data_IF_860237482927
#
_entry.id   IF_860237482927
#
_cell.length_a   1.000
_cell.length_b   1.000
_cell.length_c   1.000
_cell.angle_alpha   90.00
_cell.angle_beta   90.00
_cell.angle_gamma   90.00
#
_symmetry.space_group_name_H-M   'P 1'
#
loop_
_entity.id
_entity.type
_entity.pdbx_description
1 polymer ?
#
# COMPACT_ATOMS: atom_id res chain seq x y z
N UNK A 1 -11.25 -4.70 20.70
CA UNK A 1 -12.17 -4.67 19.39
C UNK A 1 -12.22 -4.04 18.30
N UNK A 2 -11.90 -4.77 17.61
CA UNK A 2 -12.02 -4.82 16.10
C UNK A 2 -13.01 -4.18 15.07
N UNK A 3 -12.78 -3.52 14.35
CA UNK A 3 -13.82 -2.68 13.29
C UNK A 3 -14.34 -4.04 12.30
N UNK A 4 -15.81 -4.07 11.98
CA UNK A 4 -16.48 -4.51 11.63
C UNK A 4 -17.49 -4.24 9.61
N UNK A 5 -17.11 -4.93 9.03
CA UNK A 5 -17.65 -4.07 7.56
C UNK A 5 -18.79 -4.73 7.16
N UNK A 6 -19.62 -5.49 8.28
CA UNK A 6 -21.29 -5.79 8.43
C UNK A 6 -22.13 -5.26 9.51
N UNK A 7 -22.73 -3.94 9.58
CA UNK A 7 -23.81 -3.73 10.43
C UNK A 7 -24.45 -4.55 11.17
N UNK A 8 -24.68 -5.58 10.58
CA UNK A 8 -25.29 -7.23 11.39
C UNK A 8 -24.65 -7.85 12.73
N UNK A 9 -23.19 -7.69 12.51
CA UNK A 9 -22.30 -8.32 13.41
C UNK A 9 -21.53 -7.25 14.10
N UNK A 10 -22.42 -6.24 14.68
CA UNK A 10 -22.23 -5.40 15.65
C UNK A 10 -23.63 -5.58 16.56
N UNK A 11 -23.71 -5.52 17.55
CA UNK A 11 -24.46 -5.97 18.98
C UNK A 11 -25.23 -4.77 18.69
N UNK A 12 -26.87 -5.05 18.64
CA UNK A 12 -27.63 -3.63 18.74
C UNK A 12 -27.57 -1.97 19.64
N UNK A 13 -26.86 -2.91 20.81
CA UNK A 13 -26.63 -2.01 22.38
C UNK A 13 -25.24 -1.51 22.06
N UNK A 14 -24.60 -1.84 21.70
CA UNK A 14 -23.37 -2.04 21.84
C UNK A 14 -22.98 -0.45 21.30
N UNK A 15 -22.49 0.46 21.98
CA UNK A 15 -21.98 1.93 22.27
C UNK A 15 -20.23 2.03 22.42
N UNK A 16 -19.84 3.04 21.46
CA UNK A 16 -18.58 3.71 21.44
C UNK A 16 -18.53 5.38 22.14
N UNK A 17 -17.58 5.54 23.07
CA UNK A 17 -18.08 7.09 23.58
C UNK A 17 -16.85 7.58 22.51
N UNK A 18 -16.92 8.65 22.27
CA UNK A 18 -16.22 9.53 21.04
C UNK A 18 -15.86 10.40 21.89
N UNK A 19 -14.14 10.80 22.05
CA UNK A 19 -13.65 11.82 23.21
C UNK A 19 -13.72 12.96 22.86
N UNK A 20 -14.03 14.30 23.52
CA UNK A 20 -13.90 15.21 23.29
C UNK A 20 -12.79 15.64 22.28
N UNK A 21 -13.46 16.64 21.26
CA UNK A 21 -11.87 17.10 20.42
C UNK A 21 -12.28 18.85 20.71
N UNK A 22 -11.65 19.18 20.97
CA UNK A 22 -11.64 21.09 20.87
C UNK A 22 -12.67 21.79 22.08
N UNK A 23 -12.87 20.85 23.53
CA UNK A 23 -13.79 21.23 24.33
C UNK A 23 -15.27 21.04 24.30
N UNK A 24 -15.56 20.15 23.59
CA UNK A 24 -16.84 19.55 23.33
C UNK A 24 -17.36 18.18 24.53
N UNK A 25 -18.27 18.23 24.39
CA UNK A 25 -18.90 17.05 25.46
C UNK A 25 -18.37 15.98 24.87
N UNK A 26 -18.30 14.35 25.74
CA UNK A 26 -18.05 13.30 25.20
C UNK A 26 -19.22 12.70 24.20
N UNK A 27 -19.54 12.11 23.10
CA UNK A 27 -20.58 11.82 22.84
C UNK A 27 -20.70 10.13 22.85
N UNK A 28 -21.63 9.47 23.04
CA UNK A 28 -21.67 8.50 22.97
C UNK A 28 -22.92 7.80 21.59
N UNK A 29 -22.41 7.48 20.80
CA UNK A 29 -23.04 6.85 19.71
C UNK A 29 -23.07 5.53 19.51
N UNK A 30 -24.28 4.82 18.82
CA UNK A 30 -24.22 3.21 18.77
C UNK A 30 -23.12 2.67 17.59
N UNK A 31 -22.38 2.21 17.93
CA UNK A 31 -21.13 1.94 17.25
C UNK A 31 -21.66 0.66 15.65
N UNK A 32 -23.08 0.22 15.51
CA UNK A 32 -23.62 -0.27 14.64
C UNK A 32 -24.14 1.16 13.61
N UNK A 33 -24.20 2.19 13.69
CA UNK A 33 -24.05 3.21 13.37
C UNK A 33 -22.50 3.83 12.29
N UNK A 34 -21.89 3.45 13.52
CA UNK A 34 -20.42 3.81 12.75
C UNK A 34 -19.72 3.09 11.45
N UNK A 35 -20.79 1.59 11.88
CA UNK A 35 -20.18 0.24 11.05
C UNK A 35 -21.12 0.80 9.28
N UNK A 36 -21.71 1.67 9.04
CA UNK A 36 -22.39 1.75 7.90
C UNK A 36 -22.07 2.23 7.08
N UNK A 37 -21.34 3.67 7.27
CA UNK A 37 -20.44 4.33 6.32
C UNK A 37 -18.97 3.29 6.45
N UNK A 38 -18.31 2.49 7.09
CA UNK A 38 -17.54 1.65 6.62
C UNK A 38 -17.72 0.47 5.69
N UNK A 39 -18.77 -0.16 5.86
CA UNK A 39 -19.58 -1.17 4.74
C UNK A 39 -19.78 -0.25 3.31
N UNK A 40 -20.44 0.92 3.19
CA UNK A 40 -20.50 1.81 2.01
C UNK A 40 -19.58 1.79 1.44
N UNK A 41 -18.21 2.30 2.24
CA UNK A 41 -17.09 2.90 1.47
C UNK A 41 -16.49 1.73 1.06
N UNK A 42 -16.10 0.83 1.80
CA UNK A 42 -15.87 -0.73 1.37
C UNK A 42 -16.30 -1.12 -0.04
N UNK A 43 -17.41 -1.15 -0.07
CA UNK A 43 -17.95 -1.75 -1.48
C UNK A 43 -17.95 -0.61 -2.73
N UNK A 44 -18.03 0.82 -1.92
CA UNK A 44 -17.05 1.76 -3.40
C UNK A 44 -15.85 1.61 -3.31
N UNK A 45 -14.75 1.21 -2.59
CA UNK A 45 -13.51 0.88 -3.05
C UNK A 45 -13.45 -0.44 -3.59
N UNK A 46 -14.38 -1.38 -3.58
CA UNK A 46 -14.23 -2.27 -4.33
C UNK A 46 -14.73 -2.03 -5.91
N UNK A 47 -15.80 -1.22 -6.02
CA UNK A 47 -16.52 -1.12 -7.00
C UNK A 47 -15.31 -0.61 -8.14
N UNK A 48 -14.68 0.46 -7.22
CA UNK A 48 -13.35 1.49 -7.69
C UNK A 48 -12.05 0.74 -8.33
N UNK A 49 -12.09 -0.79 -7.88
CA UNK A 49 -10.98 -1.70 -8.01
C UNK A 49 -11.12 -2.64 -9.16
N UNK A 50 -12.17 -3.18 -9.19
CA UNK A 50 -12.66 -4.04 -10.07
C UNK A 50 -12.92 -2.98 -11.43
N UNK A 51 -13.54 -1.65 -11.61
CA UNK A 51 -13.26 -0.71 -12.75
C UNK A 51 -11.75 -0.81 -13.27
N UNK A 52 -11.26 -0.58 -12.29
CA UNK A 52 -8.85 -0.29 -12.51
C UNK A 52 -8.54 -1.46 -13.17
N UNK A 53 -9.60 -2.53 -12.48
CA UNK A 53 -8.60 -4.10 -13.07
C UNK A 53 -9.10 -4.37 -14.53
N UNK A 54 -10.51 -3.91 -14.69
CA UNK A 54 -10.93 -3.88 -16.01
C UNK A 54 -10.18 -3.20 -17.19
N UNK A 55 -10.22 -2.19 -16.83
CA UNK A 55 -9.37 -0.96 -17.72
C UNK A 55 -7.90 -1.02 -17.58
N UNK A 56 -7.43 -2.17 -17.18
CA UNK A 56 -6.00 -2.39 -17.20
C UNK A 56 -5.83 -3.86 -18.35
N UNK A 57 -7.25 -4.26 -18.87
CA UNK A 57 -7.27 -5.27 -19.23
C UNK A 57 -7.28 -6.88 -18.81
N UNK A 58 -7.27 -6.70 -17.24
CA UNK A 58 -7.97 -7.82 -17.06
C UNK A 58 -9.35 -8.04 -17.04
N UNK A 59 -10.00 -8.52 -17.84
CA UNK A 59 -11.42 -8.86 -17.95
C UNK A 59 -12.07 -9.78 -17.44
N UNK A 60 -11.31 -11.07 -16.84
CA UNK A 60 -12.13 -12.00 -15.85
C UNK A 60 -10.87 -11.58 -14.57
N UNK A 61 -11.85 -12.46 -13.63
CA UNK A 61 -10.74 -12.88 -12.41
C UNK A 61 -9.82 -13.80 -12.84
N UNK A 62 -8.90 -13.96 -12.16
CA UNK A 62 -7.93 -15.12 -12.46
C UNK A 62 -8.12 -16.06 -11.73
N UNK A 63 -8.22 -17.04 -12.05
CA UNK A 63 -8.46 -18.84 -11.93
C UNK A 63 -7.79 -18.69 -10.22
N UNK A 64 -6.47 -18.37 -9.92
CA UNK A 64 -6.17 -17.96 -8.29
C UNK A 64 -6.49 -17.04 -7.56
N UNK A 65 -8.38 -16.63 -8.10
CA UNK A 65 -8.98 -15.57 -6.95
C UNK A 65 -8.52 -14.17 -6.35
N UNK A 66 -8.48 -13.13 -5.77
CA UNK A 66 -8.13 -12.45 -5.56
C UNK A 66 -7.15 -11.84 -4.05
N UNK A 67 -6.40 -11.58 -3.85
CA UNK A 67 -5.18 -11.54 -2.51
C UNK A 67 -5.75 -10.17 -2.01
N UNK A 68 -6.33 -10.28 -0.73
CA UNK A 68 -6.26 -8.97 -0.22
C UNK A 68 -5.33 -8.96 1.04
N UNK A 69 -4.65 -7.66 1.41
CA UNK A 69 -3.67 -6.95 2.29
C UNK A 69 -3.62 -5.41 2.67
N UNK A 70 -3.22 -5.08 3.42
CA UNK A 70 -2.97 -4.13 4.21
C UNK A 70 -3.54 -3.94 5.37
N UNK A 71 -4.19 -2.76 6.55
CA UNK A 71 -4.23 -2.60 6.93
C UNK A 71 -6.32 -2.68 7.22
N UNK A 72 -7.10 -2.51 6.17
CA UNK A 72 -8.08 -2.64 6.29
C UNK A 72 -8.34 -4.15 6.05
N UNK A 73 -7.61 -4.81 5.59
CA UNK A 73 -7.59 -6.50 5.30
C UNK A 73 -7.95 -7.13 6.47
N UNK A 74 -7.85 -6.59 7.98
CA UNK A 74 -8.23 -6.80 8.90
C UNK A 74 -9.50 -6.60 9.51
N UNK A 75 -10.51 -5.63 8.67
CA UNK A 75 -11.64 -5.67 8.96
C UNK A 75 -12.72 -6.94 8.66
N UNK A 76 -13.65 -7.24 10.29
CA UNK A 76 -13.92 -8.35 10.18
C UNK A 76 -15.13 -8.17 8.99
N UNK A 77 -15.31 -9.40 8.46
CA UNK A 77 -16.24 -10.13 7.38
C UNK A 77 -15.77 -9.30 6.01
N UNK A 78 -14.29 -8.59 6.13
CA UNK A 78 -13.82 -7.87 4.83
C UNK A 78 -14.20 -9.41 3.62
N UNK A 79 -13.36 -10.19 3.68
CA UNK A 79 -13.01 -11.69 2.84
C UNK A 79 -14.47 -11.60 1.97
N UNK A 80 -15.38 -12.17 3.35
CA UNK A 80 -17.08 -12.22 2.53
C UNK A 80 -17.39 -11.20 2.10
N UNK A 81 -17.53 -10.15 2.06
CA UNK A 81 -18.21 -9.07 1.74
C UNK A 81 -17.62 -8.94 0.23
N UNK A 82 -16.35 -9.12 0.07
CA UNK A 82 -15.70 -9.48 -1.66
C UNK A 82 -16.31 -10.33 -1.88
N UNK A 83 -15.99 -11.62 -1.52
CA UNK A 83 -16.28 -12.60 -2.44
C UNK A 83 -17.59 -12.65 -2.58
N UNK A 84 -18.93 -12.14 -1.71
CA UNK A 84 -20.33 -12.01 -2.67
C UNK A 84 -20.45 -11.12 -3.54
N UNK A 85 -19.45 -10.35 -3.75
CA UNK A 85 -19.82 -9.16 -4.81
C UNK A 85 -18.54 -9.57 -5.95
N UNK A 86 -17.58 -10.60 -6.12
CA UNK A 86 -17.02 -10.69 -7.15
C UNK A 86 -17.61 -12.37 -7.66
N UNK A 87 -18.35 -12.91 -7.08
CA UNK A 87 -18.38 -14.12 -7.48
C UNK A 87 -17.10 -15.29 -7.69
N UNK A 88 -15.95 -14.99 -7.10
CA UNK A 88 -14.73 -15.71 -6.78
C UNK A 88 -14.01 -15.84 -5.55
N UNK A 89 -13.15 -16.79 -5.60
CA UNK A 89 -12.17 -16.59 -4.37
C UNK A 89 -11.54 -15.47 -3.86
N UNK A 90 -11.75 -15.29 -2.71
CA UNK A 90 -10.81 -14.15 -1.92
C UNK A 90 -9.70 -14.62 -1.09
N UNK A 91 -8.79 -13.89 -0.60
CA UNK A 91 -7.96 -14.69 0.41
C UNK A 91 -7.64 -13.23 1.24
N UNK A 92 -7.75 -13.17 2.54
CA UNK A 92 -6.56 -12.34 3.44
C UNK A 92 -5.28 -13.06 3.45
N UNK A 93 -4.54 -12.14 3.08
CA UNK A 93 -3.09 -12.95 3.31
C UNK A 93 -2.35 -11.97 4.22
N UNK A 94 -1.79 -12.35 5.04
CA UNK A 94 -0.43 -12.26 5.70
C UNK A 94 0.60 -12.12 5.45
N UNK A 95 1.72 -11.35 5.65
CA UNK A 95 3.15 -11.36 5.36
C UNK A 95 4.05 -12.70 5.61
N UNK A 96 4.79 -13.60 4.95
CA UNK A 96 5.85 -14.82 5.02
C UNK A 96 7.00 -14.93 4.24
N UNK A 97 7.40 -15.58 4.48
CA UNK A 97 8.87 -15.42 3.90
C UNK A 97 10.14 -15.08 4.74
N UNK A 98 10.10 -14.86 5.82
CA UNK A 98 11.15 -14.58 7.18
C UNK A 98 11.15 -15.69 8.15
N UNK A 99 12.18 -16.64 8.00
CA UNK A 99 12.28 -16.90 9.48
C UNK A 99 12.61 -16.49 10.59
N UNK A 100 11.53 -16.64 11.84
CA UNK A 100 11.55 -15.79 13.10
C UNK A 100 10.69 -14.93 13.23
N UNK A 101 9.89 -14.28 11.55
CA UNK A 101 9.41 -13.47 11.99
C UNK A 101 8.39 -13.07 13.25
N UNK A 102 8.39 -11.88 14.29
CA UNK A 102 7.69 -12.17 15.34
C UNK A 102 6.20 -12.14 14.93
N UNK A 103 4.79 -12.92 15.50
CA UNK A 103 3.74 -13.16 15.26
C UNK A 103 2.71 -11.61 15.13
N UNK A 104 3.51 -10.41 15.81
CA UNK A 104 3.33 -9.38 15.93
C UNK A 104 3.31 -8.66 14.56
N UNK A 105 4.00 -9.42 14.04
CA UNK A 105 4.80 -8.79 12.20
C UNK A 105 3.74 -9.49 11.54
N UNK A 106 3.22 -10.50 11.84
CA UNK A 106 2.67 -11.40 10.78
C UNK A 106 0.58 -11.10 10.87
N UNK A 107 0.96 -9.95 10.39
CA UNK A 107 -0.56 -9.09 10.22
C UNK A 107 -0.65 -9.06 8.42
N UNK A 108 -1.95 -8.09 7.74
CA UNK A 108 -1.68 -8.03 6.79
C UNK A 108 -1.28 -6.40 6.50
N UNK A 109 -1.71 -5.90 7.88
CA UNK A 109 -1.26 -4.16 7.89
C UNK A 109 0.61 -4.17 7.91
N UNK A 110 1.00 -5.06 7.97
CA UNK A 110 2.39 -5.09 7.52
C UNK A 110 3.78 -5.72 6.77
N UNK A 111 2.35 -6.23 5.63
CA UNK A 111 2.64 -7.13 4.06
C UNK A 111 3.73 -5.73 3.46
N UNK A 112 3.36 -4.72 3.35
CA UNK A 112 4.60 -3.93 2.88
C UNK A 112 5.91 -3.92 3.15
N UNK A 113 5.79 -3.63 4.43
CA UNK A 113 7.00 -3.55 5.79
C UNK A 113 8.03 -4.36 5.31
N UNK A 114 7.57 -5.64 5.82
CA UNK A 114 7.71 -6.98 5.89
C UNK A 114 8.40 -7.34 3.88
N UNK A 115 7.15 -6.64 3.74
CA UNK A 115 8.27 -7.27 1.67
C UNK A 115 9.04 -6.32 1.22
N UNK A 116 9.19 -5.34 1.82
CA UNK A 116 10.42 -4.26 1.50
C UNK A 116 11.72 -4.59 1.99
N UNK A 117 12.01 -5.47 3.35
CA UNK A 117 12.46 -6.39 3.73
C UNK A 117 13.24 -7.74 3.31
N UNK A 118 12.17 -8.38 3.01
CA UNK A 118 12.38 -9.48 1.98
C UNK A 118 13.20 -8.92 0.77
N UNK A 119 12.56 -8.27 0.36
CA UNK A 119 13.27 -7.30 -0.86
C UNK A 119 14.84 -6.85 -0.62
N UNK A 120 14.95 -5.96 0.27
CA UNK A 120 16.42 -5.97 0.73
C UNK A 120 17.14 -6.95 1.23
N UNK A 121 16.78 -8.02 1.75
CA UNK A 121 17.71 -9.27 1.59
C UNK A 121 17.92 -10.06 0.32
N UNK A 122 17.08 -10.20 -0.52
CA UNK A 122 17.36 -10.67 -1.97
C UNK A 122 18.50 -9.74 -2.77
N UNK A 123 18.45 -8.68 -2.30
CA UNK A 123 18.83 -7.78 -3.25
C UNK A 123 20.43 -6.79 -2.54
N UNK A 124 20.50 -7.85 -1.68
CA UNK A 124 22.01 -7.46 -0.74
C UNK A 124 23.06 -7.07 -1.59
N UNK A 125 23.38 -7.77 -2.29
CA UNK A 125 24.64 -7.75 -3.52
C UNK A 125 23.93 -6.57 -4.63
N UNK A 126 23.07 -6.02 -5.20
CA UNK A 126 23.03 -5.56 -5.72
C UNK A 126 24.07 -4.05 -5.97
N UNK A 127 24.55 -3.39 -6.59
CA UNK A 127 25.83 -2.28 -6.44
C UNK A 127 24.42 -1.34 -6.96
N UNK A 128 23.93 -0.96 -6.32
CA UNK A 128 23.24 0.25 -6.96
C UNK A 128 23.71 1.30 -7.11
N UNK A 129 24.39 2.12 -8.56
CA UNK A 129 24.95 3.07 -8.79
C UNK A 129 23.71 4.21 -8.33
N UNK A 130 24.51 4.56 -7.39
CA UNK A 130 23.35 6.07 -6.71
C UNK A 130 24.20 6.73 -7.54
N UNK A 131 23.36 7.24 -8.35
CA UNK A 131 23.35 8.69 -9.34
C UNK A 131 23.80 9.72 -8.62
N UNK A 132 24.92 9.78 -7.68
CA UNK A 132 24.91 11.00 -7.42
C UNK A 132 26.78 11.31 -7.57
N UNK A 133 26.71 11.55 -8.39
CA UNK A 133 28.92 11.94 -8.57
C UNK A 133 28.80 12.19 -10.01
N UNK A 134 28.06 11.66 -10.94
CA UNK A 134 28.73 12.01 -12.51
C UNK A 134 28.25 13.76 -12.63
N UNK A 135 27.40 14.59 -12.18
CA UNK A 135 27.24 15.70 -12.27
C UNK A 135 28.17 16.97 -12.19
N UNK A 136 28.88 16.67 -10.89
CA UNK A 136 29.92 17.55 -11.00
C UNK A 136 31.12 17.55 -11.81
N UNK A 137 31.24 16.22 -12.51
CA UNK A 137 33.07 15.56 -13.18
C UNK A 137 32.66 16.38 -14.72
N UNK A 138 31.58 15.79 -15.11
CA UNK A 138 30.82 16.63 -16.41
C UNK A 138 31.31 17.96 -16.56
N UNK A 139 30.69 19.12 -15.69
CA UNK A 139 31.47 20.21 -15.83
C UNK A 139 32.45 21.05 -16.17
N UNK A 140 33.47 20.17 -15.29
CA UNK A 140 34.56 20.68 -15.29
C UNK A 140 35.49 20.33 -16.52
N UNK A 141 35.22 18.83 -17.05
CA UNK A 141 36.07 18.25 -18.21
C UNK A 141 35.04 18.94 -19.24
N UNK A 142 34.01 18.98 -19.95
CA UNK A 142 33.15 20.05 -20.50
C UNK A 142 33.95 21.04 -21.18
N UNK A 143 34.70 22.00 -19.63
CA UNK A 143 34.99 23.54 -19.95
C UNK A 143 36.68 23.32 -20.16
N UNK A 144 37.40 22.48 -20.02
CA UNK A 144 38.70 21.75 -20.30
C UNK A 144 38.53 21.51 -21.75
N UNK A 145 37.57 20.77 -22.20
CA UNK A 145 37.80 20.42 -23.79
C UNK A 145 37.09 21.58 -24.56
N UNK A 146 36.47 22.50 -23.60
CA UNK A 146 36.59 23.45 -24.61
C UNK A 146 37.91 24.60 -24.97
N UNK A 147 38.54 24.35 -23.50
CA UNK A 147 39.62 25.49 -23.88
C UNK A 147 40.30 24.68 -24.34
N UNK A 148 40.84 23.87 -24.40
CA UNK A 148 41.59 22.65 -25.22
C UNK A 148 41.38 23.55 -26.87
N UNK A 149 40.66 22.95 -26.87
CA UNK A 149 39.80 23.73 -28.80
C UNK A 149 40.08 24.84 -29.23
N UNK A 150 40.37 26.04 -28.49
CA UNK A 150 40.68 27.15 -28.66
C UNK A 150 42.13 27.33 -28.87
N UNK A 151 43.27 26.41 -28.05
CA UNK A 151 44.49 26.66 -27.95
C UNK A 151 44.70 25.94 -29.41
N UNK A 152 44.33 24.71 -30.11
CA UNK A 152 44.61 24.37 -31.00
C UNK A 152 44.61 25.22 -32.37
N UNK A 153 43.59 26.37 -32.53
CA UNK A 153 43.18 27.06 -33.24
C UNK A 153 43.93 28.18 -33.52
N UNK A 154 44.69 28.62 -32.79
CA UNK A 154 45.53 29.71 -32.75
C UNK A 154 47.39 29.11 -32.58
N UNK A 155 47.42 27.63 -32.97
CA UNK A 155 48.49 27.69 -33.01
C UNK A 155 49.13 26.95 -34.83
N UNK A 156 48.04 27.32 -35.69
CA UNK A 156 48.24 27.19 -37.20
C UNK A 156 47.84 28.32 -37.71
N UNK A 157 48.45 29.62 -37.28
CA UNK A 157 48.49 30.70 -38.12
C UNK A 157 50.21 31.49 -38.10
#
# INVERSE_FOLDING_TARGET
>A
MGARVFPEMVKADEEVVIPSVQGQPKRVVKRRGLCEPIHQRTLEILKLIMLRVSQSGLRQLPNGGLVITGGTAELQGLQKLVEDNLGGPVRIANPSGIAGLPTQLQKPGLSAAVGTLIWGIKHQGESRAYRERDRYNSGYRSLLNRLGRVRDKVSNR
#
